data_IF_497052731843
#
_entry.id   IF_497052731843
#
_cell.length_a   1.000
_cell.length_b   1.000
_cell.length_c   1.000
_cell.angle_alpha   90.00
_cell.angle_beta   90.00
_cell.angle_gamma   90.00
#
_symmetry.space_group_name_H-M   'P 1'
#
loop_
_entity.id
_entity.type
_entity.pdbx_description
1 polymer ?
2 non-polymer ?
3 non-polymer ?
4 non-polymer ?
5 non-polymer ?
6 water ?
#
# COMPACT_ATOMS: atom_id res chain seq x y z
N UNK A 4 -8.89 -17.90 5.38
CA UNK A 4 -9.32 -18.39 4.06
C UNK A 4 -8.55 -17.83 2.85
N UNK A 5 -8.31 -16.53 2.84
CA UNK A 5 -7.65 -15.91 1.65
C UNK A 5 -6.24 -16.41 1.42
N UNK A 6 -5.40 -16.32 2.42
CA UNK A 6 -4.00 -16.72 2.30
C UNK A 6 -3.89 -18.25 2.19
N UNK A 7 -4.73 -19.00 2.91
CA UNK A 7 -4.67 -20.48 2.73
C UNK A 7 -5.02 -20.87 1.31
N UNK A 8 -6.03 -20.19 0.73
CA UNK A 8 -6.41 -20.51 -0.64
C UNK A 8 -5.41 -20.07 -1.67
N UNK A 9 -4.98 -18.81 -1.66
CA UNK A 9 -4.12 -18.31 -2.73
C UNK A 9 -2.66 -18.59 -2.48
N UNK A 10 -2.24 -18.65 -1.19
CA UNK A 10 -0.89 -19.03 -0.82
C UNK A 10 0.16 -18.05 -1.34
N UNK A 11 1.21 -18.62 -1.87
CA UNK A 11 2.37 -17.86 -2.30
C UNK A 11 2.06 -17.02 -3.52
N UNK A 12 2.20 -15.70 -3.39
CA UNK A 12 1.97 -14.78 -4.51
C UNK A 12 3.24 -14.65 -5.32
N UNK A 13 3.15 -14.36 -6.60
CA UNK A 13 4.30 -14.10 -7.44
C UNK A 13 3.82 -13.24 -8.62
N UNK A 14 4.83 -12.81 -9.42
CA UNK A 14 4.53 -12.11 -10.66
C UNK A 14 4.79 -13.01 -11.85
N UNK A 15 3.78 -13.12 -12.74
CA UNK A 15 3.89 -13.91 -13.97
C UNK A 15 3.40 -13.05 -15.11
N UNK A 16 4.26 -12.81 -16.11
CA UNK A 16 3.87 -12.00 -17.27
C UNK A 16 3.29 -10.67 -16.87
N UNK A 17 3.89 -10.04 -15.84
CA UNK A 17 3.46 -8.70 -15.44
C UNK A 17 2.24 -8.61 -14.58
N UNK A 18 1.73 -9.77 -14.11
CA UNK A 18 0.49 -9.86 -13.33
C UNK A 18 0.75 -10.50 -11.98
N UNK A 19 0.03 -10.01 -10.96
CA UNK A 19 0.00 -10.70 -9.66
C UNK A 19 -0.82 -11.97 -9.79
N UNK A 20 -0.20 -13.11 -9.40
CA UNK A 20 -0.88 -14.40 -9.47
C UNK A 20 -0.67 -15.15 -8.15
N UNK A 21 -1.53 -16.15 -7.94
CA UNK A 21 -1.42 -17.05 -6.78
C UNK A 21 -0.54 -18.24 -7.10
N UNK A 22 -0.48 -19.21 -6.19
CA UNK A 22 0.45 -20.33 -6.31
C UNK A 22 0.05 -21.35 -7.34
N UNK A 23 -1.12 -21.21 -7.92
CA UNK A 23 -1.56 -21.98 -9.08
C UNK A 23 -1.36 -21.23 -10.36
N UNK A 24 -0.84 -19.98 -10.32
CA UNK A 24 -0.65 -19.18 -11.52
C UNK A 24 -1.88 -18.42 -11.96
N UNK A 25 -2.92 -18.38 -11.13
CA UNK A 25 -4.14 -17.69 -11.45
C UNK A 25 -4.10 -16.20 -11.03
N UNK A 26 -4.59 -15.28 -11.81
CA UNK A 26 -4.61 -13.87 -11.39
C UNK A 26 -5.36 -13.69 -10.09
N UNK A 27 -4.85 -12.82 -9.23
CA UNK A 27 -5.50 -12.46 -7.98
C UNK A 27 -5.45 -10.92 -7.84
N UNK A 28 -6.49 -10.38 -7.28
CA UNK A 28 -6.61 -8.94 -7.04
C UNK A 28 -6.86 -8.71 -5.55
N UNK A 29 -5.94 -7.97 -4.93
CA UNK A 29 -6.07 -7.58 -3.53
C UNK A 29 -6.77 -6.21 -3.43
N UNK A 30 -7.66 -6.06 -2.45
CA UNK A 30 -8.33 -4.78 -2.18
C UNK A 30 -8.38 -4.62 -0.66
N UNK A 31 -7.93 -3.49 -0.16
CA UNK A 31 -7.97 -3.28 1.29
C UNK A 31 -7.73 -1.83 1.68
N UNK A 32 -7.39 -1.68 2.95
CA UNK A 32 -7.18 -0.38 3.57
C UNK A 32 -5.73 -0.19 3.96
N UNK A 33 -5.26 1.06 3.88
CA UNK A 33 -4.07 1.52 4.54
C UNK A 33 -4.41 2.20 5.86
N UNK A 34 -3.55 1.97 6.85
CA UNK A 34 -3.55 2.83 8.02
C UNK A 34 -3.17 4.26 7.56
N UNK A 35 -3.46 5.23 8.47
CA UNK A 35 -2.78 6.53 8.38
C UNK A 35 -1.43 6.36 9.04
N UNK A 36 -0.72 7.44 9.37
CA UNK A 36 0.60 7.26 9.98
C UNK A 36 0.49 6.52 11.31
N UNK A 37 1.31 5.47 11.49
CA UNK A 37 1.27 4.66 12.70
C UNK A 37 1.68 5.41 13.94
N UNK A 38 2.41 6.52 13.76
CA UNK A 38 2.83 7.37 14.88
C UNK A 38 1.72 8.27 15.39
N UNK A 39 0.63 8.40 14.64
CA UNK A 39 -0.49 9.30 14.96
C UNK A 39 -1.79 8.55 15.26
N UNK A 40 -2.08 7.50 14.48
CA UNK A 40 -3.37 6.82 14.49
C UNK A 40 -3.19 5.29 14.61
N UNK A 41 -2.19 4.90 15.40
CA UNK A 41 -1.96 3.47 15.59
C UNK A 41 -3.04 2.74 16.35
N UNK A 42 -3.89 3.48 17.08
CA UNK A 42 -4.93 2.81 17.84
C UNK A 42 -5.93 2.10 16.94
N UNK A 43 -6.04 2.50 15.64
CA UNK A 43 -6.91 1.86 14.70
C UNK A 43 -6.32 0.58 14.10
N UNK A 44 -5.10 0.22 14.46
CA UNK A 44 -4.42 -0.93 13.86
C UNK A 44 -4.27 -1.99 14.96
N UNK A 45 -5.12 -3.01 14.91
CA UNK A 45 -5.13 -4.06 15.92
C UNK A 45 -5.92 -5.24 15.35
N UNK A 46 -5.77 -6.41 16.00
CA UNK A 46 -6.51 -7.58 15.52
C UNK A 46 -7.98 -7.33 15.36
N UNK A 47 -8.64 -6.70 16.38
CA UNK A 47 -10.07 -6.56 16.28
C UNK A 47 -10.53 -5.65 15.14
N UNK A 48 -9.86 -4.51 14.94
CA UNK A 48 -10.29 -3.65 13.81
C UNK A 48 -10.02 -4.32 12.46
N UNK A 49 -8.89 -5.04 12.36
CA UNK A 49 -8.53 -5.73 11.13
C UNK A 49 -9.52 -6.87 10.86
N UNK A 50 -9.96 -7.57 11.92
CA UNK A 50 -10.96 -8.63 11.76
C UNK A 50 -12.30 -8.05 11.28
N UNK A 51 -12.68 -6.91 11.84
CA UNK A 51 -13.91 -6.24 11.40
C UNK A 51 -13.80 -5.82 9.93
N UNK A 52 -12.66 -5.25 9.53
CA UNK A 52 -12.47 -4.94 8.12
C UNK A 52 -12.55 -6.17 7.26
N UNK A 53 -11.93 -7.29 7.68
CA UNK A 53 -11.99 -8.52 6.89
C UNK A 53 -13.44 -9.00 6.71
N UNK A 54 -14.17 -9.06 7.84
CA UNK A 54 -15.48 -9.72 7.84
C UNK A 54 -16.58 -8.80 7.37
N UNK A 55 -16.60 -7.53 7.72
CA UNK A 55 -17.68 -6.60 7.34
C UNK A 55 -17.35 -5.88 6.03
N UNK A 56 -16.09 -5.49 5.76
CA UNK A 56 -15.78 -4.84 4.48
C UNK A 56 -15.33 -5.80 3.40
N UNK A 57 -14.80 -6.99 3.79
CA UNK A 57 -14.25 -7.92 2.81
C UNK A 57 -12.81 -7.66 2.42
N UNK A 58 -12.01 -6.94 3.23
CA UNK A 58 -10.63 -6.69 2.85
C UNK A 58 -9.86 -8.03 2.79
N UNK A 59 -8.86 -8.07 1.87
CA UNK A 59 -7.94 -9.22 1.78
C UNK A 59 -6.48 -8.79 1.88
N UNK A 60 -6.24 -7.49 2.18
CA UNK A 60 -4.89 -6.97 2.40
C UNK A 60 -5.04 -5.77 3.33
N UNK A 61 -4.03 -5.55 4.17
CA UNK A 61 -3.96 -4.35 5.03
C UNK A 61 -2.57 -3.77 4.92
N UNK A 62 -2.47 -2.44 4.77
CA UNK A 62 -1.21 -1.75 4.61
C UNK A 62 -0.88 -0.96 5.88
N UNK A 63 0.30 -1.26 6.45
CA UNK A 63 0.83 -0.61 7.66
C UNK A 63 1.77 0.50 7.23
N UNK A 64 1.26 1.76 7.31
CA UNK A 64 2.00 2.94 6.80
C UNK A 64 2.89 3.53 7.89
N UNK A 65 4.15 3.04 7.90
CA UNK A 65 5.11 3.46 8.91
C UNK A 65 5.91 4.64 8.36
N UNK A 66 5.42 5.87 8.62
CA UNK A 66 6.20 7.06 8.28
C UNK A 66 7.59 6.88 8.87
N UNK A 67 8.60 7.33 8.11
CA UNK A 67 9.98 7.41 8.52
C UNK A 67 10.25 8.73 9.24
N UNK A 68 9.84 9.84 8.60
CA UNK A 68 10.00 11.17 9.21
C UNK A 68 8.64 11.58 9.83
N UNK A 69 8.49 12.88 10.14
CA UNK A 69 7.20 13.37 10.66
C UNK A 69 6.84 12.71 11.99
N UNK A 70 7.84 12.47 12.85
CA UNK A 70 7.61 11.81 14.13
C UNK A 70 7.52 10.30 14.07
N UNK A 71 7.81 9.75 12.88
CA UNK A 71 7.80 8.33 12.66
C UNK A 71 9.06 7.63 13.07
N UNK A 72 9.41 6.54 12.38
CA UNK A 72 10.40 5.59 12.80
C UNK A 72 11.78 6.18 13.08
N UNK A 73 12.27 7.11 12.27
CA UNK A 73 13.58 7.68 12.50
C UNK A 73 13.61 8.43 13.82
N UNK A 74 12.56 9.17 14.13
CA UNK A 74 12.45 9.93 15.37
C UNK A 74 12.17 9.06 16.59
N UNK A 75 11.36 8.01 16.39
CA UNK A 75 10.96 7.16 17.51
C UNK A 75 10.72 5.78 16.90
N UNK A 76 11.69 4.89 17.02
CA UNK A 76 11.60 3.60 16.33
C UNK A 76 10.67 2.62 16.93
N UNK A 77 10.04 2.95 18.09
CA UNK A 77 9.10 2.07 18.73
C UNK A 77 7.94 1.72 17.84
N UNK A 78 7.65 2.55 16.83
CA UNK A 78 6.55 2.30 15.93
C UNK A 78 6.76 1.01 15.12
N UNK A 79 8.00 0.51 14.98
CA UNK A 79 8.15 -0.77 14.30
C UNK A 79 7.37 -1.90 15.00
N UNK A 80 7.14 -1.77 16.34
CA UNK A 80 6.38 -2.81 17.03
C UNK A 80 4.93 -2.79 16.63
N UNK A 81 4.38 -1.63 16.23
CA UNK A 81 3.02 -1.58 15.71
C UNK A 81 2.96 -2.25 14.34
N UNK A 82 4.00 -2.09 13.49
CA UNK A 82 4.06 -2.85 12.23
C UNK A 82 4.00 -4.34 12.56
N UNK A 83 4.81 -4.80 13.52
CA UNK A 83 4.80 -6.22 13.90
C UNK A 83 3.41 -6.67 14.34
N UNK A 84 2.72 -5.84 15.16
CA UNK A 84 1.34 -6.17 15.56
C UNK A 84 0.44 -6.37 14.35
N UNK A 85 0.54 -5.45 13.35
CA UNK A 85 -0.28 -5.55 12.15
C UNK A 85 0.04 -6.80 11.34
N UNK A 86 1.32 -7.12 11.17
CA UNK A 86 1.72 -8.31 10.41
C UNK A 86 1.18 -9.57 11.09
N UNK A 87 1.36 -9.64 12.41
CA UNK A 87 0.88 -10.80 13.17
C UNK A 87 -0.62 -10.94 13.11
N UNK A 88 -1.36 -9.82 13.18
CA UNK A 88 -2.81 -9.86 13.01
C UNK A 88 -3.19 -10.38 11.62
N UNK A 89 -2.50 -9.93 10.57
CA UNK A 89 -2.79 -10.40 9.22
C UNK A 89 -2.54 -11.91 9.12
N UNK A 90 -1.45 -12.39 9.73
CA UNK A 90 -1.16 -13.85 9.76
C UNK A 90 -2.32 -14.57 10.46
N UNK A 91 -2.76 -14.07 11.61
CA UNK A 91 -3.84 -14.73 12.38
C UNK A 91 -5.17 -14.66 11.66
N UNK A 92 -5.41 -13.63 10.87
CA UNK A 92 -6.65 -13.42 10.14
C UNK A 92 -6.62 -14.01 8.73
N UNK A 93 -5.47 -14.52 8.31
CA UNK A 93 -5.29 -15.14 7.02
C UNK A 93 -5.55 -14.15 5.86
N UNK A 94 -5.00 -12.93 5.99
CA UNK A 94 -5.01 -11.92 4.91
C UNK A 94 -3.56 -11.50 4.63
N UNK A 95 -3.37 -10.81 3.49
CA UNK A 95 -2.07 -10.31 3.14
C UNK A 95 -1.81 -8.97 3.86
N UNK A 96 -0.51 -8.59 3.96
CA UNK A 96 -0.12 -7.39 4.69
C UNK A 96 1.05 -6.72 3.98
N UNK A 97 0.94 -5.40 3.84
CA UNK A 97 2.00 -4.58 3.23
C UNK A 97 2.75 -3.84 4.34
N UNK A 98 4.07 -4.04 4.40
CA UNK A 98 4.96 -3.31 5.31
C UNK A 98 5.51 -2.09 4.53
N UNK A 99 4.98 -0.90 4.86
CA UNK A 99 5.30 0.31 4.06
C UNK A 99 6.26 1.22 4.83
N UNK A 100 7.48 1.32 4.26
CA UNK A 100 8.53 2.29 4.67
C UNK A 100 8.09 3.62 4.03
N UNK A 101 7.36 4.42 4.86
CA UNK A 101 6.52 5.48 4.31
C UNK A 101 7.27 6.82 4.26
N UNK A 102 8.17 6.91 3.28
CA UNK A 102 8.90 8.15 3.02
C UNK A 102 7.92 9.15 2.41
N UNK A 103 8.19 10.46 2.65
CA UNK A 103 7.36 11.54 2.09
C UNK A 103 8.15 12.83 2.09
N UNK A 104 8.24 13.50 3.26
CA UNK A 104 9.07 14.73 3.36
C UNK A 104 10.54 14.45 3.14
N UNK A 105 10.97 13.27 3.60
CA UNK A 105 12.28 12.70 3.31
C UNK A 105 12.19 12.10 1.91
N UNK A 106 12.31 13.01 0.92
CA UNK A 106 11.77 12.75 -0.42
C UNK A 106 12.64 11.84 -1.28
N UNK A 107 13.91 11.72 -0.91
CA UNK A 107 14.85 10.82 -1.59
C UNK A 107 14.94 9.57 -0.72
N UNK A 108 14.65 8.36 -1.23
CA UNK A 108 14.77 7.16 -0.35
C UNK A 108 16.18 6.94 0.12
N UNK A 109 17.21 7.53 -0.54
CA UNK A 109 18.57 7.35 -0.07
C UNK A 109 18.85 8.07 1.26
N UNK A 110 18.01 9.02 1.69
CA UNK A 110 18.34 9.74 2.93
C UNK A 110 18.46 8.80 4.09
N UNK A 111 17.53 7.83 4.23
CA UNK A 111 17.52 6.90 5.35
C UNK A 111 17.79 5.46 4.88
N UNK A 112 18.60 5.31 3.83
CA UNK A 112 18.82 3.97 3.26
C UNK A 112 19.47 3.01 4.25
N UNK A 113 20.40 3.46 5.08
CA UNK A 113 21.04 2.54 6.03
C UNK A 113 19.98 1.98 7.01
N UNK A 114 19.14 2.90 7.52
CA UNK A 114 18.07 2.49 8.43
C UNK A 114 17.07 1.58 7.74
N UNK A 115 16.76 1.87 6.46
CA UNK A 115 15.83 1.03 5.70
C UNK A 115 16.37 -0.41 5.55
N UNK A 116 17.68 -0.51 5.22
CA UNK A 116 18.28 -1.82 5.07
C UNK A 116 18.17 -2.61 6.39
N UNK A 117 18.51 -1.94 7.51
CA UNK A 117 18.41 -2.64 8.79
C UNK A 117 16.98 -3.02 9.13
N UNK A 118 16.02 -2.15 8.87
CA UNK A 118 14.61 -2.42 9.15
C UNK A 118 14.09 -3.59 8.32
N UNK A 119 14.39 -3.57 6.99
CA UNK A 119 13.92 -4.66 6.16
C UNK A 119 14.69 -5.94 6.41
N UNK A 120 15.95 -5.91 6.84
CA UNK A 120 16.60 -7.14 7.30
C UNK A 120 15.80 -7.74 8.47
N UNK A 121 15.47 -6.90 9.46
CA UNK A 121 14.74 -7.41 10.64
C UNK A 121 13.39 -8.00 10.25
N UNK A 122 12.61 -7.25 9.44
CA UNK A 122 11.25 -7.70 9.11
C UNK A 122 11.28 -8.96 8.28
N UNK A 123 12.20 -9.06 7.29
CA UNK A 123 12.28 -10.26 6.45
C UNK A 123 12.83 -11.47 7.22
N UNK A 124 13.73 -11.21 8.21
CA UNK A 124 14.16 -12.32 9.06
C UNK A 124 13.01 -12.86 9.89
N UNK A 125 12.19 -11.97 10.46
CA UNK A 125 11.08 -12.39 11.31
C UNK A 125 9.99 -13.08 10.53
N UNK A 126 9.58 -12.51 9.37
CA UNK A 126 8.34 -12.88 8.70
C UNK A 126 8.57 -13.47 7.34
N UNK A 127 9.82 -13.69 6.92
CA UNK A 127 10.09 -14.11 5.55
C UNK A 127 9.63 -15.49 5.19
N UNK A 128 9.25 -16.34 6.17
CA UNK A 128 8.68 -17.66 5.86
C UNK A 128 7.18 -17.74 6.03
N UNK A 129 6.51 -16.57 5.88
CA UNK A 129 5.06 -16.49 5.75
C UNK A 129 4.72 -15.97 4.34
N UNK A 130 3.66 -16.43 3.70
CA UNK A 130 3.30 -15.94 2.38
C UNK A 130 2.52 -14.62 2.44
N UNK A 131 2.17 -14.17 3.65
CA UNK A 131 1.29 -13.01 3.79
C UNK A 131 1.99 -11.68 3.40
N UNK A 132 3.32 -11.65 3.54
CA UNK A 132 4.05 -10.39 3.58
C UNK A 132 4.37 -9.87 2.17
N UNK A 133 4.15 -8.55 2.05
CA UNK A 133 4.50 -7.76 0.86
C UNK A 133 5.35 -6.57 1.40
N UNK A 134 6.52 -6.36 0.83
CA UNK A 134 7.41 -5.28 1.31
C UNK A 134 7.27 -4.06 0.41
N UNK A 135 6.98 -2.89 0.97
CA UNK A 135 6.88 -1.64 0.19
C UNK A 135 8.01 -0.75 0.67
N UNK A 136 9.12 -0.73 -0.11
CA UNK A 136 10.41 -0.23 0.37
C UNK A 136 10.57 1.29 0.34
N UNK A 137 9.69 2.04 -0.33
CA UNK A 137 9.78 3.51 -0.32
C UNK A 137 8.46 4.07 -0.88
N UNK A 138 7.55 4.43 0.04
CA UNK A 138 6.22 4.90 -0.35
C UNK A 138 6.21 5.81 -1.59
N UNK A 139 6.76 7.02 -1.43
CA UNK A 139 6.65 8.10 -2.47
C UNK A 139 7.94 8.91 -2.57
N UNK A 140 8.90 8.41 -3.34
CA UNK A 140 10.00 9.29 -3.83
C UNK A 140 9.34 10.52 -4.48
N UNK A 141 9.94 11.70 -4.30
CA UNK A 141 9.39 12.91 -4.93
C UNK A 141 10.50 13.95 -5.03
N UNK A 142 10.22 14.97 -5.86
CA UNK A 142 11.18 16.04 -6.12
C UNK A 142 11.82 15.85 -7.49
N UNK A 143 12.10 16.99 -8.18
CA UNK A 143 12.70 16.90 -9.51
C UNK A 143 14.12 16.39 -9.43
N UNK A 144 14.79 16.40 -8.29
CA UNK A 144 16.13 15.87 -8.11
C UNK A 144 16.18 14.40 -7.70
N UNK A 145 15.01 13.74 -7.69
CA UNK A 145 14.94 12.33 -7.35
C UNK A 145 14.36 11.62 -8.55
N UNK A 146 15.22 10.92 -9.30
CA UNK A 146 14.79 10.23 -10.51
C UNK A 146 14.91 8.70 -10.31
N UNK A 147 14.14 7.99 -11.16
CA UNK A 147 14.24 6.53 -11.19
C UNK A 147 15.65 6.06 -11.41
N UNK A 148 16.31 6.52 -12.49
CA UNK A 148 17.61 5.96 -12.81
C UNK A 148 18.70 6.35 -11.87
N UNK A 149 18.68 7.58 -11.31
CA UNK A 149 19.78 8.06 -10.49
C UNK A 149 19.61 7.78 -9.01
N UNK A 150 18.39 7.79 -8.51
CA UNK A 150 18.14 7.67 -7.08
C UNK A 150 17.36 6.40 -6.70
N UNK A 151 16.20 6.17 -7.35
CA UNK A 151 15.27 5.15 -6.83
C UNK A 151 15.70 3.73 -7.18
N UNK A 152 16.04 3.51 -8.46
CA UNK A 152 16.48 2.18 -8.86
C UNK A 152 17.70 1.71 -8.10
N UNK A 153 18.77 2.57 -7.95
CA UNK A 153 19.93 2.14 -7.17
C UNK A 153 19.59 1.89 -5.70
N UNK A 154 18.70 2.69 -5.09
CA UNK A 154 18.23 2.42 -3.73
C UNK A 154 17.61 1.00 -3.66
N UNK A 155 16.72 0.71 -4.59
CA UNK A 155 16.06 -0.60 -4.61
C UNK A 155 17.11 -1.73 -4.77
N UNK A 156 18.15 -1.46 -5.58
CA UNK A 156 19.20 -2.47 -5.81
C UNK A 156 20.14 -2.65 -4.62
N UNK A 157 19.99 -1.84 -3.56
CA UNK A 157 20.62 -2.09 -2.26
C UNK A 157 19.67 -2.75 -1.26
N UNK A 158 18.38 -2.36 -1.26
CA UNK A 158 17.45 -2.90 -0.25
C UNK A 158 16.95 -4.29 -0.63
N UNK A 159 16.64 -4.49 -1.92
CA UNK A 159 16.13 -5.79 -2.37
C UNK A 159 17.10 -6.94 -2.00
N UNK A 160 18.42 -6.84 -2.21
CA UNK A 160 19.29 -7.96 -1.82
C UNK A 160 19.21 -8.27 -0.34
N UNK A 161 19.07 -7.25 0.53
CA UNK A 161 18.91 -7.47 1.98
C UNK A 161 17.70 -8.35 2.24
N UNK A 162 16.54 -7.99 1.65
CA UNK A 162 15.33 -8.78 1.80
C UNK A 162 15.53 -10.18 1.25
N UNK A 163 16.10 -10.29 0.04
CA UNK A 163 16.21 -11.58 -0.65
C UNK A 163 17.14 -12.55 0.04
N UNK A 164 18.05 -12.06 0.87
CA UNK A 164 18.90 -12.96 1.66
C UNK A 164 18.06 -13.73 2.71
N UNK A 165 16.92 -13.17 3.10
CA UNK A 165 16.04 -13.80 4.08
C UNK A 165 14.74 -14.34 3.49
N UNK A 166 14.28 -13.82 2.37
CA UNK A 166 12.95 -14.08 1.81
C UNK A 166 13.11 -14.00 0.31
N UNK A 167 13.26 -15.21 -0.35
CA UNK A 167 13.68 -15.21 -1.76
C UNK A 167 12.70 -14.70 -2.76
N UNK A 168 11.43 -14.61 -2.41
CA UNK A 168 10.47 -14.37 -3.49
C UNK A 168 9.11 -13.79 -3.03
N UNK A 169 8.85 -13.36 -1.78
CA UNK A 169 7.62 -12.59 -1.55
C UNK A 169 7.70 -11.26 -2.35
N UNK A 170 6.52 -10.72 -2.63
CA UNK A 170 6.42 -9.50 -3.47
C UNK A 170 7.11 -8.32 -2.79
N UNK A 171 7.80 -7.53 -3.63
CA UNK A 171 8.38 -6.24 -3.23
C UNK A 171 7.74 -5.16 -4.14
N UNK A 172 7.15 -4.13 -3.52
CA UNK A 172 6.60 -2.98 -4.23
C UNK A 172 7.64 -1.85 -4.12
N UNK A 173 8.03 -1.25 -5.25
CA UNK A 173 9.03 -0.18 -5.28
C UNK A 173 8.36 1.12 -5.75
N UNK A 174 8.51 2.16 -4.95
CA UNK A 174 7.96 3.47 -5.28
C UNK A 174 8.61 4.03 -6.56
N UNK A 175 7.86 4.95 -7.18
CA UNK A 175 8.30 5.58 -8.42
C UNK A 175 8.38 7.10 -8.22
N UNK A 176 8.96 7.79 -9.23
CA UNK A 176 9.15 9.22 -9.08
C UNK A 176 7.86 10.01 -9.06
N UNK A 177 8.02 11.30 -8.66
CA UNK A 177 6.90 12.25 -8.68
C UNK A 177 5.74 11.70 -7.82
N UNK A 178 6.05 11.34 -6.59
CA UNK A 178 5.03 10.84 -5.65
C UNK A 178 4.42 9.54 -6.15
N UNK A 179 5.25 8.61 -6.62
CA UNK A 179 4.78 7.33 -7.14
C UNK A 179 3.72 7.49 -8.23
N UNK A 180 3.98 8.44 -9.18
CA UNK A 180 3.19 8.55 -10.37
C UNK A 180 3.98 8.22 -11.63
N UNK A 181 5.31 8.30 -11.61
CA UNK A 181 6.11 8.19 -12.84
C UNK A 181 6.47 6.69 -13.10
N UNK A 182 5.41 5.95 -13.43
CA UNK A 182 5.59 4.54 -13.80
C UNK A 182 6.20 4.42 -15.20
N UNK A 183 6.09 5.45 -16.05
CA UNK A 183 6.67 5.35 -17.38
C UNK A 183 8.16 5.14 -17.34
N UNK A 184 8.89 5.95 -16.52
CA UNK A 184 10.32 5.82 -16.47
C UNK A 184 10.76 4.46 -15.88
N UNK A 185 10.03 4.04 -14.81
CA UNK A 185 10.37 2.73 -14.22
C UNK A 185 10.16 1.59 -15.19
N UNK A 186 9.04 1.64 -15.95
CA UNK A 186 8.71 0.56 -16.87
C UNK A 186 9.71 0.45 -18.03
N UNK A 187 10.38 1.59 -18.36
CA UNK A 187 11.40 1.58 -19.40
C UNK A 187 12.77 1.16 -18.88
N UNK A 188 12.92 0.95 -17.58
CA UNK A 188 14.22 0.67 -16.98
C UNK A 188 14.00 -0.24 -15.74
N UNK A 189 13.43 -1.42 -16.00
CA UNK A 189 12.96 -2.25 -14.91
C UNK A 189 14.10 -2.88 -14.12
N UNK A 190 13.76 -3.21 -12.85
CA UNK A 190 14.63 -3.98 -11.97
C UNK A 190 14.72 -5.43 -12.41
N UNK A 191 15.76 -6.13 -12.01
CA UNK A 191 15.94 -7.53 -12.37
C UNK A 191 15.07 -8.49 -11.57
N UNK A 192 14.74 -8.21 -10.33
CA UNK A 192 14.06 -9.24 -9.50
C UNK A 192 12.73 -9.58 -10.13
N UNK A 193 12.36 -10.88 -10.26
CA UNK A 193 11.13 -11.26 -10.97
C UNK A 193 9.87 -11.06 -10.17
N UNK A 194 9.95 -10.78 -8.87
CA UNK A 194 8.77 -10.61 -8.03
C UNK A 194 8.67 -9.18 -7.49
N UNK A 195 9.03 -8.22 -8.33
CA UNK A 195 8.85 -6.80 -8.07
C UNK A 195 7.64 -6.25 -8.77
N UNK A 196 7.01 -5.27 -8.10
CA UNK A 196 5.97 -4.44 -8.68
C UNK A 196 6.35 -2.99 -8.46
N UNK A 197 5.82 -2.10 -9.29
CA UNK A 197 6.06 -0.66 -9.13
C UNK A 197 4.80 -0.02 -8.57
N UNK A 198 4.97 0.90 -7.62
CA UNK A 198 3.83 1.60 -7.04
C UNK A 198 3.32 2.67 -8.03
N UNK A 199 1.98 2.75 -8.08
CA UNK A 199 1.28 3.88 -8.72
C UNK A 199 0.24 4.36 -7.73
N UNK A 200 0.22 5.68 -7.45
CA UNK A 200 -0.74 6.25 -6.50
C UNK A 200 -1.58 7.32 -7.19
N UNK A 201 -2.85 7.43 -6.80
CA UNK A 201 -3.71 8.51 -7.34
C UNK A 201 -4.62 9.01 -6.24
N UNK A 202 -5.09 10.28 -6.46
CA UNK A 202 -6.08 10.91 -5.62
C UNK A 202 -7.15 11.45 -6.58
N UNK A 203 -8.42 11.12 -6.31
CA UNK A 203 -9.51 11.34 -7.26
C UNK A 203 -9.85 12.81 -7.52
N UNK A 204 -9.36 13.72 -6.70
CA UNK A 204 -9.52 15.16 -7.00
C UNK A 204 -8.68 15.59 -8.20
N UNK A 205 -7.75 14.80 -8.66
CA UNK A 205 -6.98 15.10 -9.88
C UNK A 205 -7.65 14.45 -11.06
N UNK A 206 -7.88 15.20 -12.16
CA UNK A 206 -8.47 14.57 -13.36
C UNK A 206 -7.48 13.53 -13.87
N UNK A 207 -7.95 12.29 -14.05
CA UNK A 207 -7.06 11.13 -14.17
C UNK A 207 -6.85 10.51 -15.52
N UNK A 208 -7.35 11.08 -16.62
CA UNK A 208 -7.34 10.31 -17.86
C UNK A 208 -5.94 10.03 -18.39
N UNK A 209 -5.05 11.01 -18.33
CA UNK A 209 -3.70 10.74 -18.81
C UNK A 209 -2.94 9.79 -17.86
N UNK A 210 -3.21 9.91 -16.55
CA UNK A 210 -2.56 9.01 -15.58
C UNK A 210 -2.96 7.56 -15.84
N UNK A 211 -4.24 7.32 -16.19
CA UNK A 211 -4.65 5.97 -16.60
C UNK A 211 -3.90 5.51 -17.84
N UNK A 212 -3.76 6.40 -18.84
CA UNK A 212 -3.01 6.03 -20.05
C UNK A 212 -1.57 5.69 -19.74
N UNK A 213 -0.93 6.40 -18.79
CA UNK A 213 0.44 6.12 -18.40
C UNK A 213 0.56 4.77 -17.67
N UNK A 214 -0.44 4.42 -16.85
CA UNK A 214 -0.47 3.07 -16.24
C UNK A 214 -0.52 2.04 -17.35
N UNK A 215 -1.39 2.24 -18.35
CA UNK A 215 -1.44 1.30 -19.47
C UNK A 215 -0.12 1.20 -20.21
N UNK A 216 0.59 2.31 -20.42
CA UNK A 216 1.90 2.27 -21.06
C UNK A 216 2.82 1.35 -20.23
N UNK A 217 2.85 1.55 -18.92
CA UNK A 217 3.73 0.73 -18.08
C UNK A 217 3.39 -0.76 -18.15
N UNK A 218 2.10 -1.06 -18.08
CA UNK A 218 1.65 -2.46 -18.20
C UNK A 218 2.10 -3.04 -19.54
N UNK A 219 2.05 -2.24 -20.60
CA UNK A 219 2.43 -2.69 -21.94
C UNK A 219 3.91 -2.97 -22.06
N UNK A 220 4.75 -2.52 -21.13
CA UNK A 220 6.17 -2.85 -21.08
C UNK A 220 6.42 -4.11 -20.25
N UNK A 221 5.36 -4.75 -19.75
CA UNK A 221 5.53 -5.93 -18.93
C UNK A 221 5.81 -5.63 -17.48
N UNK A 222 5.72 -4.36 -17.03
CA UNK A 222 5.87 -4.01 -15.64
C UNK A 222 4.62 -4.32 -14.88
N UNK A 223 4.74 -4.88 -13.67
CA UNK A 223 3.58 -5.12 -12.80
C UNK A 223 3.41 -3.87 -11.92
N UNK A 224 2.13 -3.50 -11.70
CA UNK A 224 1.80 -2.25 -10.98
C UNK A 224 0.89 -2.61 -9.80
N UNK A 225 1.21 -2.09 -8.62
CA UNK A 225 0.35 -2.21 -7.42
C UNK A 225 -0.09 -0.78 -7.04
N UNK A 226 -1.39 -0.56 -6.95
CA UNK A 226 -1.90 0.80 -6.53
C UNK A 226 -1.94 0.80 -5.01
N UNK A 227 -0.73 0.95 -4.41
CA UNK A 227 -0.58 0.70 -2.97
C UNK A 227 -1.15 1.83 -2.10
N UNK A 228 -1.53 2.95 -2.74
CA UNK A 228 -2.20 4.04 -2.01
C UNK A 228 -3.05 4.83 -3.01
N UNK A 229 -4.32 5.05 -2.64
CA UNK A 229 -5.16 5.99 -3.43
C UNK A 229 -6.17 6.58 -2.49
N UNK A 230 -6.68 7.78 -2.84
CA UNK A 230 -7.70 8.42 -2.05
C UNK A 230 -8.85 8.92 -2.91
N UNK A 231 -10.00 9.11 -2.25
CA UNK A 231 -11.17 9.73 -2.87
C UNK A 231 -11.09 11.25 -2.83
N UNK A 232 -10.16 11.82 -2.14
CA UNK A 232 -10.00 13.27 -1.91
C UNK A 232 -9.08 13.90 -2.97
N UNK A 233 -8.81 15.20 -2.77
CA UNK A 233 -7.70 15.83 -3.48
C UNK A 233 -6.37 15.28 -2.95
N UNK A 234 -5.28 15.64 -3.63
CA UNK A 234 -3.95 15.14 -3.30
C UNK A 234 -3.48 15.55 -1.93
N UNK A 235 -4.08 16.57 -1.31
CA UNK A 235 -3.75 16.96 0.07
C UNK A 235 -4.30 16.00 1.12
N UNK A 236 -5.12 15.02 0.71
CA UNK A 236 -5.85 14.19 1.68
C UNK A 236 -7.21 14.78 2.13
N UNK A 237 -7.47 16.01 1.65
CA UNK A 237 -8.67 16.76 2.06
C UNK A 237 -9.29 17.34 0.77
N UNK A 238 -10.02 18.45 0.93
CA UNK A 238 -10.60 19.09 -0.26
C UNK A 238 -11.87 18.44 -0.79
N UNK A 239 -12.61 17.71 0.02
CA UNK A 239 -13.83 17.10 -0.48
C UNK A 239 -13.58 15.71 -1.07
N UNK A 240 -14.67 15.07 -1.43
CA UNK A 240 -14.62 13.75 -2.01
C UNK A 240 -15.04 13.87 -3.48
N UNK A 241 -14.43 13.03 -4.31
CA UNK A 241 -14.57 13.05 -5.77
C UNK A 241 -14.98 11.64 -6.23
N UNK A 242 -16.22 11.27 -5.88
CA UNK A 242 -16.64 9.88 -6.09
C UNK A 242 -16.84 9.50 -7.51
N UNK A 243 -17.20 10.46 -8.40
CA UNK A 243 -17.34 10.13 -9.81
C UNK A 243 -15.98 9.70 -10.37
N UNK A 244 -14.94 10.47 -10.16
CA UNK A 244 -13.63 10.08 -10.68
C UNK A 244 -13.11 8.84 -9.93
N UNK A 245 -13.40 8.72 -8.65
CA UNK A 245 -12.97 7.49 -7.93
C UNK A 245 -13.57 6.26 -8.57
N UNK A 246 -14.87 6.32 -8.97
CA UNK A 246 -15.48 5.16 -9.59
C UNK A 246 -14.81 4.85 -10.93
N UNK A 247 -14.47 5.87 -11.73
CA UNK A 247 -13.72 5.64 -12.99
C UNK A 247 -12.47 4.84 -12.70
N UNK A 248 -11.71 5.26 -11.68
CA UNK A 248 -10.47 4.54 -11.32
C UNK A 248 -10.78 3.11 -10.84
N UNK A 249 -11.83 2.93 -10.01
CA UNK A 249 -12.19 1.58 -9.55
C UNK A 249 -12.42 0.65 -10.73
N UNK A 250 -13.20 1.14 -11.71
CA UNK A 250 -13.50 0.32 -12.89
C UNK A 250 -12.23 0.02 -13.70
N UNK A 251 -11.37 1.04 -13.86
CA UNK A 251 -10.12 0.85 -14.58
C UNK A 251 -9.27 -0.22 -13.90
N UNK A 252 -9.17 -0.15 -12.57
CA UNK A 252 -8.34 -1.12 -11.84
C UNK A 252 -8.91 -2.52 -11.96
N UNK A 253 -10.23 -2.67 -11.94
CA UNK A 253 -10.84 -4.00 -12.15
C UNK A 253 -10.52 -4.53 -13.54
N UNK A 254 -10.63 -3.67 -14.57
CA UNK A 254 -10.38 -4.14 -15.95
C UNK A 254 -8.94 -4.59 -16.12
N UNK A 255 -7.98 -3.97 -15.38
CA UNK A 255 -6.55 -4.26 -15.49
C UNK A 255 -6.05 -5.18 -14.38
N UNK A 256 -7.11 -5.55 -13.62
CA UNK A 256 -6.93 -6.42 -12.47
C UNK A 256 -5.88 -5.93 -11.48
N UNK A 257 -5.70 -4.69 -11.21
CA UNK A 257 -4.75 -4.00 -10.33
C UNK A 257 -5.20 -4.06 -8.89
N UNK A 258 -4.30 -4.50 -8.02
CA UNK A 258 -4.53 -4.51 -6.57
C UNK A 258 -4.38 -3.11 -6.00
N UNK A 259 -5.05 -2.90 -4.83
CA UNK A 259 -5.06 -1.54 -4.26
C UNK A 259 -5.31 -1.54 -2.76
N UNK A 260 -4.84 -0.41 -2.16
CA UNK A 260 -5.14 -0.10 -0.78
C UNK A 260 -5.54 1.40 -0.71
N UNK A 261 -6.63 1.67 0.03
CA UNK A 261 -7.18 3.02 0.16
C UNK A 261 -6.62 3.76 1.39
N UNK A 262 -6.34 5.06 1.18
CA UNK A 262 -5.91 5.99 2.22
C UNK A 262 -7.11 6.75 2.75
N UNK A 263 -7.52 6.65 4.02
CA UNK A 263 -6.83 5.87 5.06
C UNK A 263 -7.81 5.60 6.22
N UNK A 264 -7.40 4.64 7.06
CA UNK A 264 -8.20 4.23 8.22
C UNK A 264 -7.88 5.11 9.44
N UNK A 265 -8.64 6.19 9.59
CA UNK A 265 -8.52 7.11 10.70
C UNK A 265 -9.83 7.89 10.79
N UNK A 266 -10.02 8.57 11.93
CA UNK A 266 -11.12 9.53 12.14
C UNK A 266 -10.67 10.99 11.97
N UNK A 267 -9.46 11.24 11.53
CA UNK A 267 -8.99 12.63 11.32
C UNK A 267 -10.00 13.38 10.45
N UNK A 268 -10.17 14.69 10.76
CA UNK A 268 -11.10 15.53 10.02
C UNK A 268 -10.54 15.97 8.66
N UNK A 269 -10.43 15.03 7.76
CA UNK A 269 -9.99 15.28 6.38
C UNK A 269 -10.84 14.34 5.53
N UNK A 270 -11.16 14.75 4.29
CA UNK A 270 -12.09 14.00 3.48
C UNK A 270 -11.64 12.57 3.13
N UNK A 271 -10.35 12.31 3.01
CA UNK A 271 -9.94 10.93 2.69
C UNK A 271 -10.08 9.97 3.86
N UNK A 272 -10.25 10.47 5.09
CA UNK A 272 -10.33 9.58 6.26
C UNK A 272 -11.59 8.76 6.16
N UNK A 273 -11.53 7.44 6.44
CA UNK A 273 -12.66 6.56 6.29
C UNK A 273 -13.68 6.64 7.45
N UNK A 274 -13.27 7.14 8.61
CA UNK A 274 -14.07 7.05 9.84
C UNK A 274 -14.43 8.48 10.34
N UNK A 275 -15.53 8.50 11.09
CA UNK A 275 -15.95 9.73 11.78
C UNK A 275 -15.49 9.62 13.23
N UNK A 276 -15.30 10.85 13.87
CA UNK A 276 -14.82 10.83 15.27
C UNK A 276 -15.39 9.88 16.28
N UNK A 277 -16.57 9.26 16.29
CA UNK A 277 -17.04 8.30 17.26
C UNK A 277 -16.84 6.82 16.94
N UNK A 278 -16.05 6.58 15.88
CA UNK A 278 -15.78 5.22 15.51
C UNK A 278 -14.79 4.57 16.53
N UNK A 279 -15.22 3.42 16.96
CA UNK A 279 -14.43 2.64 17.92
C UNK A 279 -13.14 2.16 17.29
N UNK A 280 -11.98 2.30 17.95
CA UNK A 280 -10.72 1.83 17.36
C UNK A 280 -10.62 0.31 17.20
N UNK A 281 -11.52 -0.44 17.80
CA UNK A 281 -11.55 -1.90 17.68
C UNK A 281 -12.64 -2.41 16.74
N UNK A 282 -13.24 -1.52 15.94
CA UNK A 282 -14.19 -1.96 14.92
C UNK A 282 -15.64 -1.89 15.34
N UNK A 283 -16.51 -2.49 14.51
CA UNK A 283 -17.94 -2.59 14.80
C UNK A 283 -18.72 -1.36 14.35
N UNK A 284 -18.19 -0.61 13.43
CA UNK A 284 -18.76 0.68 13.05
C UNK A 284 -20.16 0.61 12.49
N UNK A 285 -20.99 1.58 12.89
CA UNK A 285 -22.29 1.78 12.24
C UNK A 285 -22.09 2.64 10.99
N UNK A 286 -23.14 2.79 10.15
CA UNK A 286 -23.07 3.62 8.95
C UNK A 286 -22.74 5.04 9.36
N UNK A 287 -23.30 5.57 10.46
CA UNK A 287 -23.05 6.93 10.86
C UNK A 287 -21.63 7.19 11.26
N UNK A 288 -20.88 6.11 11.61
CA UNK A 288 -19.51 6.19 12.00
C UNK A 288 -18.53 6.07 10.82
N UNK A 289 -19.01 5.86 9.63
CA UNK A 289 -18.19 5.91 8.42
C UNK A 289 -18.37 7.28 7.78
N UNK A 290 -17.30 7.83 7.23
CA UNK A 290 -17.36 9.06 6.46
C UNK A 290 -17.93 8.78 5.09
N UNK A 291 -18.22 9.82 4.27
CA UNK A 291 -18.62 9.59 2.89
C UNK A 291 -17.56 8.76 2.14
N UNK A 292 -16.28 9.04 2.37
CA UNK A 292 -15.23 8.24 1.75
C UNK A 292 -15.28 6.77 2.21
N UNK A 293 -15.37 6.57 3.52
CA UNK A 293 -15.37 5.21 4.05
C UNK A 293 -16.55 4.40 3.56
N UNK A 294 -17.74 5.02 3.52
CA UNK A 294 -18.93 4.30 3.00
C UNK A 294 -18.71 3.80 1.58
N UNK A 295 -18.15 4.70 0.75
CA UNK A 295 -17.87 4.34 -0.66
C UNK A 295 -16.85 3.20 -0.75
N UNK A 296 -15.73 3.33 -0.03
CA UNK A 296 -14.68 2.29 -0.13
C UNK A 296 -15.20 0.95 0.35
N UNK A 297 -15.93 0.97 1.49
CA UNK A 297 -16.53 -0.27 2.01
C UNK A 297 -17.41 -0.90 0.96
N UNK A 298 -18.26 -0.07 0.27
CA UNK A 298 -19.15 -0.62 -0.78
C UNK A 298 -18.31 -1.25 -1.91
N UNK A 299 -17.21 -0.57 -2.31
CA UNK A 299 -16.38 -1.11 -3.38
C UNK A 299 -15.82 -2.48 -3.01
N UNK A 300 -15.33 -2.60 -1.77
CA UNK A 300 -14.73 -3.91 -1.38
C UNK A 300 -15.82 -4.95 -1.19
N UNK A 301 -16.96 -4.60 -0.63
CA UNK A 301 -18.06 -5.60 -0.50
C UNK A 301 -18.59 -6.07 -1.83
N UNK A 302 -18.70 -5.19 -2.83
CA UNK A 302 -19.18 -5.52 -4.16
C UNK A 302 -18.25 -6.54 -4.82
N UNK A 303 -16.97 -6.44 -4.58
CA UNK A 303 -15.94 -7.27 -5.12
C UNK A 303 -16.03 -8.74 -4.78
#
# INVERSE_FOLDING_TARGET
>A
DNDSVVEEHGQLSISNGELVNERGEQVQLKGMSSHGLQWYGQFVNYESMKWLRDDWGINVFRAAMYTSSGGYIDDPSVKEKVKEAVEAAIDLDIYVIIDWHILSDNDPNIYKEEAKDFFDEMSELYGDYPNVIYEIANEPNGSDVTWGNQIKPYAEEVIPIIRNNDPNNIIIVGTGTWSQDVHHAADNQLADPNVMYAFHFYAGTHGQNLRDQVDYALDQGAAIFVSEWGTSAATGDGGVFLDEAQVWIDFMDERNLSWANWSLTHKDESSAALMPGANPTGGWTEAELSPSGTFVREKIRES
#
